data_IF_691530213767
#
_entry.id   IF_691530213767
#
_cell.length_a   1.000
_cell.length_b   1.000
_cell.length_c   1.000
_cell.angle_alpha   90.00
_cell.angle_beta   90.00
_cell.angle_gamma   90.00
#
_symmetry.space_group_name_H-M   'P 1'
#
loop_
_entity.id
_entity.type
_entity.pdbx_description
1 polymer ?
#
# COMPACT_ATOMS: atom_id res chain seq x y z
N UNK A 1 -1.70 1.87 15.54
CA UNK A 1 -1.24 2.74 14.28
C UNK A 1 0.74 2.43 13.65
N UNK A 2 1.65 2.88 14.34
CA UNK A 2 2.76 2.01 14.16
C UNK A 2 2.82 0.61 14.81
N UNK A 3 2.43 -0.03 15.60
CA UNK A 3 1.84 -1.04 15.77
C UNK A 3 1.34 -2.36 14.80
N UNK A 4 0.30 -1.55 14.28
CA UNK A 4 -0.50 -2.00 12.82
C UNK A 4 0.64 -2.86 11.80
N UNK A 5 1.30 -1.19 11.71
CA UNK A 5 2.45 -1.15 10.32
C UNK A 5 3.56 -2.70 10.91
N UNK A 6 4.09 -2.45 12.49
CA UNK A 6 4.91 -2.76 12.38
C UNK A 6 4.46 -5.40 12.61
N UNK A 7 3.47 -4.54 13.00
CA UNK A 7 3.05 -6.64 12.84
C UNK A 7 2.28 -6.63 11.67
N UNK A 8 2.31 -6.20 10.40
CA UNK A 8 2.50 -6.93 8.87
C UNK A 8 3.94 -6.60 8.46
N UNK A 9 4.40 -5.90 8.84
CA UNK A 9 6.15 -5.78 7.92
C UNK A 9 6.88 -6.27 8.72
N UNK A 10 6.60 -6.79 9.95
CA UNK A 10 7.82 -8.01 10.84
C UNK A 10 7.61 -9.26 10.49
N UNK A 11 6.19 -9.74 10.05
CA UNK A 11 5.85 -10.98 9.35
C UNK A 11 7.00 -11.82 8.85
N UNK A 12 7.20 -12.91 8.66
CA UNK A 12 7.44 -14.04 7.31
C UNK A 12 6.27 -13.37 6.18
N UNK A 13 6.64 -12.80 5.44
CA UNK A 13 6.12 -12.77 4.03
C UNK A 13 6.13 -13.87 3.14
N UNK A 14 6.91 -14.26 3.25
CA UNK A 14 7.15 -15.58 2.24
C UNK A 14 6.25 -16.48 2.81
N UNK A 15 6.33 -16.74 3.87
CA UNK A 15 4.91 -17.94 3.93
C UNK A 15 4.01 -17.26 4.10
N UNK A 16 3.10 -16.02 4.13
CA UNK A 16 1.87 -15.23 4.21
C UNK A 16 1.67 -15.11 2.68
N UNK A 17 2.87 -15.31 1.91
CA UNK A 17 2.81 -15.26 0.25
C UNK A 17 2.23 -16.65 -0.40
N UNK A 18 3.15 -17.84 0.57
CA UNK A 18 2.76 -19.24 0.07
C UNK A 18 1.46 -19.64 0.33
N UNK A 19 1.03 -19.36 2.02
CA UNK A 19 -0.35 -19.65 2.27
C UNK A 19 -1.59 -19.18 1.73
N UNK A 20 -1.26 -17.52 1.10
CA UNK A 20 -2.20 -17.07 0.25
C UNK A 20 -2.71 -17.44 -0.98
N UNK A 21 -1.20 -17.56 -1.71
CA UNK A 21 -1.27 -17.95 -3.19
C UNK A 21 -2.05 -19.52 -2.90
N UNK A 22 -1.47 -20.39 -2.44
CA UNK A 22 -2.60 -21.76 -2.14
C UNK A 22 -4.26 -21.59 -2.04
N UNK A 23 -4.33 -20.62 -0.59
CA UNK A 23 -5.59 -20.51 -0.10
C UNK A 23 -6.45 -19.56 -1.33
N UNK A 24 -6.28 -18.68 -1.91
CA UNK A 24 -6.66 -18.29 -3.53
C UNK A 24 -6.74 -19.08 -4.60
N UNK A 25 -5.80 -19.92 -4.90
CA UNK A 25 -5.81 -20.85 -5.63
C UNK A 25 -4.84 -19.88 -6.84
N UNK A 26 -4.02 -18.95 -6.26
CA UNK A 26 -3.32 -18.38 -7.39
C UNK A 26 -2.26 -18.89 -7.93
N UNK A 27 -2.25 -18.76 -9.33
CA UNK A 27 -1.11 -19.33 -10.11
C UNK A 27 -0.55 -18.11 -11.53
N UNK A 28 0.37 -18.31 -12.18
CA UNK A 28 0.74 -17.53 -13.26
C UNK A 28 1.35 -16.45 -12.29
N UNK A 29 1.14 -15.04 -13.39
CA UNK A 29 0.68 -14.10 -12.93
C UNK A 29 0.13 -13.24 -11.94
N UNK A 30 -0.86 -14.22 -11.89
CA UNK A 30 -1.88 -13.90 -10.43
C UNK A 30 -0.93 -13.92 -9.26
N UNK A 31 -0.31 -15.07 -8.96
CA UNK A 31 0.38 -15.19 -8.05
C UNK A 31 1.07 -14.05 -7.43
N UNK A 32 0.71 -14.20 -6.05
CA UNK A 32 1.73 -12.82 -5.43
C UNK A 32 3.51 -13.43 -5.22
N UNK A 33 3.95 -12.47 -5.69
CA UNK A 33 5.64 -12.14 -5.85
C UNK A 33 6.39 -12.32 -4.11
N UNK A 34 7.02 -13.21 -3.79
CA UNK A 34 7.76 -13.38 -2.78
C UNK A 34 9.38 -11.83 -2.38
N UNK A 35 9.44 -11.55 -4.04
CA UNK A 35 10.36 -11.10 -3.41
C UNK A 35 9.96 -9.29 -3.49
N UNK A 36 9.01 -8.69 -3.03
CA UNK A 36 8.38 -7.65 -2.73
C UNK A 36 8.27 -7.79 -1.02
N UNK A 37 8.56 -7.32 -0.50
CA UNK A 37 7.92 -6.76 1.15
C UNK A 37 6.62 -6.08 0.68
N UNK A 38 5.68 -6.47 1.75
CA UNK A 38 4.27 -6.16 2.07
C UNK A 38 3.84 -4.59 1.78
N UNK A 39 2.81 -4.48 1.41
CA UNK A 39 2.23 -2.75 1.07
C UNK A 39 1.48 -2.71 2.03
N UNK A 40 1.67 -1.94 2.82
CA UNK A 40 0.92 -1.56 4.28
C UNK A 40 -0.14 -0.19 4.08
N UNK A 41 0.22 0.89 4.07
CA UNK A 41 -0.46 2.04 3.14
C UNK A 41 0.15 3.14 2.43
N UNK A 42 -0.64 4.00 1.74
CA UNK A 42 0.26 5.33 1.50
C UNK A 42 -0.90 6.62 2.05
N UNK A 43 -0.44 7.58 2.38
CA UNK A 43 -1.26 8.45 2.60
C UNK A 43 -0.31 9.05 4.28
N UNK A 44 -1.10 10.72 4.15
CA UNK A 44 -0.01 11.56 5.74
C UNK A 44 -1.38 11.39 6.95
N UNK A 45 -0.92 9.89 7.20
CA UNK A 45 -2.15 9.82 8.32
C UNK A 45 -1.49 10.62 9.56
N UNK A 46 -0.64 11.43 9.70
CA UNK A 46 -0.84 12.35 11.07
C UNK A 46 -1.34 13.67 10.29
N UNK A 47 -1.33 14.18 9.41
CA UNK A 47 -2.16 15.08 9.17
C UNK A 47 -3.27 15.64 8.68
N UNK A 48 -4.08 14.42 8.38
CA UNK A 48 -5.34 14.50 7.75
C UNK A 48 -6.12 14.50 9.32
N UNK A 49 -7.14 15.33 8.51
CA UNK A 49 -8.62 15.73 9.45
C UNK A 49 -9.33 14.94 9.84
N UNK A 50 -9.99 15.09 10.95
CA UNK A 50 -11.05 13.87 11.06
C UNK A 50 -12.73 14.30 10.35
N UNK A 51 -13.13 13.54 9.81
CA UNK A 51 -14.49 13.74 8.98
C UNK A 51 -13.95 14.93 7.77
N UNK A 52 -12.91 14.84 7.30
CA UNK A 52 -12.04 15.40 6.19
C UNK A 52 -10.95 13.98 5.68
N UNK A 53 -11.51 13.04 5.37
CA UNK A 53 -10.77 11.84 4.67
C UNK A 53 -11.79 10.85 4.02
N UNK A 54 -10.92 10.57 2.99
CA UNK A 54 -11.41 8.87 2.49
C UNK A 54 -10.38 8.14 2.58
N UNK A 55 -11.03 6.85 2.76
CA UNK A 55 -9.90 5.57 2.49
C UNK A 55 -10.43 4.71 1.21
N UNK A 56 -9.68 4.28 0.78
CA UNK A 56 -9.43 3.55 -0.47
C UNK A 56 -9.10 2.28 0.01
N UNK A 57 -9.69 1.39 -0.22
CA UNK A 57 -9.44 -0.03 0.13
C UNK A 57 -9.07 -1.00 -1.63
N UNK A 58 -8.11 -1.11 -2.09
CA UNK A 58 -7.00 -2.07 -2.96
C UNK A 58 -7.62 -3.59 -2.20
N UNK A 59 -7.40 -4.49 -3.48
CA UNK A 59 -7.47 -5.91 -3.58
C UNK A 59 -6.00 -6.08 -3.16
N UNK A 60 -5.30 -6.17 -4.36
CA UNK A 60 -3.49 -5.93 -4.14
C UNK A 60 -3.09 -5.68 -4.89
N UNK A 61 -2.15 -4.81 -4.94
CA UNK A 61 -1.16 -3.53 -5.20
C UNK A 61 -0.63 -4.39 -6.45
N UNK A 62 -0.25 -3.76 -7.23
CA UNK A 62 0.28 -4.33 -8.75
C UNK A 62 1.95 -4.30 -8.67
N UNK A 63 2.11 -5.35 -9.21
CA UNK A 63 3.85 -5.28 -9.32
C UNK A 63 4.47 -4.63 -11.13
N UNK A 64 4.93 -3.70 -10.69
CA UNK A 64 5.60 -2.57 -11.80
C UNK A 64 7.22 -3.18 -11.79
N UNK A 65 7.53 -3.28 -13.45
CA UNK A 65 8.70 -3.51 -14.20
C UNK A 65 9.16 -2.02 -14.70
N UNK A 66 9.47 -0.91 -13.33
CA UNK A 66 9.68 0.11 -13.26
C UNK A 66 10.98 0.41 -12.11
N UNK A 67 12.39 1.52 -12.30
CA UNK A 67 12.90 1.42 -11.63
C UNK A 67 12.70 2.16 -10.16
N UNK A 68 11.13 3.08 -10.32
CA UNK A 68 10.86 3.66 -9.12
C UNK A 68 10.68 3.07 -8.43
N UNK A 69 9.62 2.11 -8.64
CA UNK A 69 9.24 0.94 -8.13
C UNK A 69 10.07 0.54 -7.57
N UNK A 70 11.31 -0.56 -8.33
CA UNK A 70 12.05 -1.22 -7.39
C UNK A 70 12.97 0.24 -5.75
N UNK A 71 13.14 1.27 -6.10
CA UNK A 71 13.66 1.82 -5.11
C UNK A 71 12.84 1.82 -4.15
N UNK A 72 11.79 2.37 -4.64
CA UNK A 72 10.20 2.52 -3.28
C UNK A 72 9.54 1.36 -2.33
N UNK A 73 9.77 0.02 -3.41
CA UNK A 73 9.02 -0.85 -2.45
C UNK A 73 9.85 -2.26 -2.51
N UNK A 74 11.08 -2.36 -3.38
CA UNK A 74 11.62 -3.39 -2.71
C UNK A 74 13.01 -2.67 -2.32
N UNK A 75 13.65 -1.70 -2.56
CA UNK A 75 14.94 -1.73 -1.65
C UNK A 75 14.81 -1.04 -0.71
N UNK A 76 13.99 -0.06 -0.58
CA UNK A 76 13.99 0.78 0.85
C UNK A 76 13.23 -0.19 1.83
N UNK A 77 12.32 -0.62 1.73
CA UNK A 77 11.37 -1.97 2.73
C UNK A 77 12.53 -2.85 2.49
N UNK A 78 13.08 -3.36 2.24
CA UNK A 78 14.45 -4.23 2.35
C UNK A 78 15.63 -3.77 3.17
N UNK A 79 16.19 -2.67 2.58
CA UNK A 79 16.88 -2.24 3.65
C UNK A 79 16.76 -2.13 5.13
N UNK A 80 15.38 -1.42 5.16
CA UNK A 80 14.84 -1.10 6.88
C UNK A 80 14.45 -2.49 7.81
N UNK A 81 14.10 -3.34 6.86
CA UNK A 81 13.81 -4.96 7.31
C UNK A 81 15.39 -5.38 7.70
N UNK A 82 16.06 -5.23 6.57
CA UNK A 82 17.16 -6.31 7.31
C UNK A 82 18.39 -5.46 8.33
N UNK A 83 18.04 -4.25 8.55
CA UNK A 83 18.46 -3.60 9.47
C UNK A 83 18.07 -3.75 10.89
N UNK A 84 16.14 -3.71 10.71
CA UNK A 84 16.14 -4.32 11.97
C UNK A 84 16.16 -5.61 12.31
N UNK A 85 16.30 -6.57 11.07
CA UNK A 85 16.47 -8.47 11.69
C UNK A 85 17.83 -8.19 12.69
N UNK A 86 19.01 -6.63 12.08
CA UNK A 86 20.44 -7.06 12.99
C UNK A 86 20.47 -6.82 14.21
N UNK A 87 19.29 -5.21 13.95
CA UNK A 87 19.23 -4.48 15.51
C UNK A 87 18.71 -4.80 16.67
N UNK A 88 17.38 -5.25 15.85
CA UNK A 88 15.82 -5.26 17.02
C UNK A 88 15.08 -3.82 17.17
N UNK A 89 15.90 -2.59 16.11
CA UNK A 89 15.36 -1.63 16.55
C UNK A 89 14.72 -0.89 15.37
N UNK A 90 12.95 -0.63 15.93
CA UNK A 90 12.02 -0.19 15.34
C UNK A 90 12.51 0.95 14.34
N UNK A 91 13.37 1.97 14.75
CA UNK A 91 13.86 3.30 13.83
C UNK A 91 14.14 3.34 12.37
N UNK A 92 14.85 1.85 12.45
CA UNK A 92 14.93 1.39 10.92
C UNK A 92 13.76 1.27 10.05
N UNK A 93 12.75 1.34 10.29
CA UNK A 93 11.46 1.80 9.81
C UNK A 93 10.88 3.32 9.49
N UNK A 94 11.51 4.37 9.97
CA UNK A 94 11.38 5.87 9.70
C UNK A 94 11.54 5.79 8.53
N UNK A 95 11.95 5.74 7.89
CA UNK A 95 12.37 6.00 6.56
C UNK A 95 10.96 5.64 5.44
N UNK A 96 11.06 4.24 5.97
CA UNK A 96 9.80 3.60 4.94
C UNK A 96 8.45 4.22 5.54
N UNK A 97 8.31 4.81 6.48
CA UNK A 97 7.30 4.62 7.16
C UNK A 97 6.91 6.29 6.59
N UNK A 98 8.22 7.41 6.70
CA UNK A 98 8.32 8.63 5.94
C UNK A 98 8.08 8.92 4.28
N UNK A 99 8.59 7.41 4.18
CA UNK A 99 8.27 7.64 2.37
C UNK A 99 6.44 7.26 2.24
N UNK A 100 6.35 6.75 2.89
CA UNK A 100 4.14 6.01 3.02
C UNK A 100 3.79 6.87 3.20
N UNK A 101 3.91 7.94 3.93
CA UNK A 101 3.13 9.21 4.68
C UNK A 101 3.22 10.60 3.44
N UNK A 102 4.41 10.65 2.83
CA UNK A 102 4.39 11.69 2.09
C UNK A 102 4.29 11.20 0.49
N UNK A 103 4.03 10.02 0.18
CA UNK A 103 3.29 9.05 -1.08
C UNK A 103 2.82 9.56 -1.92
N UNK A 104 1.84 10.80 -2.19
CA UNK A 104 1.37 11.26 -2.60
C UNK A 104 2.18 12.60 -3.00
N UNK A 105 2.96 12.76 -2.68
CA UNK A 105 4.05 13.70 -3.25
C UNK A 105 5.29 13.49 -4.06
N UNK A 106 5.48 12.26 -4.07
CA UNK A 106 6.74 11.63 -4.48
C UNK A 106 6.42 11.00 -5.73
N UNK A 107 7.86 10.97 -6.45
CA UNK A 107 7.87 10.88 -8.08
C UNK A 107 7.60 9.77 -8.57
N UNK A 108 8.18 8.56 -7.34
CA UNK A 108 6.98 7.11 -7.25
C UNK A 108 6.07 6.72 -7.09
N UNK A 109 5.07 7.55 -7.02
CA UNK A 109 3.86 7.38 -6.96
C UNK A 109 3.47 6.47 -8.39
N UNK A 110 2.13 6.12 -8.13
CA UNK A 110 1.35 5.19 -9.23
C UNK A 110 0.33 6.90 -9.90
N UNK A 111 0.78 7.77 -10.32
CA UNK A 111 -0.05 8.77 -11.08
C UNK A 111 -0.97 8.39 -11.63
N UNK A 112 -0.72 7.54 -12.56
CA UNK A 112 -2.00 7.26 -13.51
C UNK A 112 -3.42 6.85 -12.99
N UNK A 113 -2.99 5.92 -11.62
CA UNK A 113 -3.55 5.22 -11.08
C UNK A 113 -4.52 6.54 -10.17
N UNK A 114 -3.58 6.81 -9.42
CA UNK A 114 -4.44 7.99 -8.12
C UNK A 114 -4.71 9.39 -8.46
N UNK A 115 -4.24 9.72 -10.27
CA UNK A 115 -4.84 11.03 -11.12
C UNK A 115 -6.52 11.17 -11.10
N UNK A 116 -6.64 9.30 -10.92
CA UNK A 116 -8.06 9.04 -12.06
C UNK A 116 -8.84 9.32 -10.77
N UNK A 117 -8.41 8.71 -9.67
CA UNK A 117 -9.19 8.80 -8.32
C UNK A 117 -9.04 10.25 -7.56
N UNK A 118 -8.03 10.64 -7.41
CA UNK A 118 -8.14 12.64 -7.06
C UNK A 118 -9.25 13.06 -7.84
N UNK A 119 -9.13 13.20 -9.28
CA UNK A 119 -10.28 13.51 -10.32
C UNK A 119 -11.69 12.96 -9.69
N UNK A 120 -11.72 11.61 -9.07
CA UNK A 120 -13.21 11.29 -9.04
C UNK A 120 -13.66 11.96 -7.33
N UNK A 121 -12.42 12.00 -6.53
CA UNK A 121 -12.79 12.10 -5.19
C UNK A 121 -12.91 13.96 -5.15
N UNK A 122 -12.19 14.79 -5.65
CA UNK A 122 -11.82 15.75 -5.64
C UNK A 122 -12.48 16.95 -5.38
N UNK A 123 -13.49 17.08 -6.90
CA UNK A 123 -14.21 17.77 -7.29
C UNK A 123 -15.54 17.35 -6.17
N UNK A 124 -16.69 16.71 -5.77
CA UNK A 124 -17.41 16.61 -5.24
C UNK A 124 -17.01 16.50 -3.81
N UNK A 125 -15.69 16.10 -2.94
CA UNK A 125 -15.80 15.84 -1.48
C UNK A 125 -14.77 17.39 -1.12
N UNK A 126 -13.75 17.68 -1.83
CA UNK A 126 -12.74 18.51 -1.40
C UNK A 126 -12.49 19.58 -2.46
N UNK A 127 -13.97 20.39 -2.95
CA UNK A 127 -13.22 20.82 -4.04
C UNK A 127 -12.72 21.91 -3.67
N UNK A 128 -12.11 22.81 -2.29
CA UNK A 128 -11.26 24.01 -2.22
C UNK A 128 -9.90 23.35 -2.42
N UNK A 129 -9.43 22.26 -1.72
CA UNK A 129 -7.95 21.86 -1.97
C UNK A 129 -7.86 21.52 -2.98
N UNK A 130 -8.97 20.71 -4.11
CA UNK A 130 -8.30 20.49 -5.31
C UNK A 130 -8.52 21.83 -6.17
N UNK A 131 -9.25 22.58 -5.73
CA UNK A 131 -8.50 24.05 -6.64
C UNK A 131 -7.60 24.87 -6.95
N UNK A 132 -6.60 24.30 -5.59
CA UNK A 132 -5.37 25.58 -4.93
C UNK A 132 -4.44 24.09 -4.61
N UNK A 133 -4.53 23.38 -5.79
CA UNK A 133 -3.48 22.18 -5.91
C UNK A 133 -4.06 20.87 -6.47
N UNK A 134 -4.65 21.13 -7.13
CA UNK A 134 -4.72 19.67 -7.97
C UNK A 134 -5.24 18.47 -7.36
N UNK A 135 -5.44 17.61 -8.03
CA UNK A 135 -5.87 15.75 -7.38
C UNK A 135 -4.58 15.96 -6.67
N UNK A 136 -3.81 15.90 -6.77
CA UNK A 136 -2.04 15.68 -6.34
C UNK A 136 -2.38 16.16 -4.69
N UNK A 137 -2.46 17.25 -4.33
CA UNK A 137 -2.84 17.71 -3.03
C UNK A 137 -4.01 17.31 -2.41
N UNK A 138 -5.39 16.99 -2.85
CA UNK A 138 -6.00 16.52 -2.68
C UNK A 138 -5.57 15.71 -1.85
N UNK A 139 -5.14 14.36 -2.54
CA UNK A 139 -4.88 12.52 -2.31
C UNK A 139 -3.97 12.92 -1.23
N UNK A 140 -3.25 13.96 -0.98
CA UNK A 140 -2.17 14.43 -0.02
C UNK A 140 -2.99 14.42 1.55
N UNK A 141 -4.02 15.45 1.13
CA UNK A 141 -4.55 15.98 2.37
C UNK A 141 -5.52 14.93 2.83
N UNK A 142 -6.14 14.46 1.64
CA UNK A 142 -7.25 13.30 2.27
C UNK A 142 -7.96 12.16 2.06
N UNK A 143 -6.80 11.59 1.20
CA UNK A 143 -6.85 10.14 1.02
C UNK A 143 -5.44 9.14 1.64
N UNK A 144 -6.52 8.19 2.80
CA UNK A 144 -5.31 7.13 2.63
C UNK A 144 -5.91 5.97 2.00
N UNK A 145 -4.74 5.08 1.34
CA UNK A 145 -4.97 3.75 0.62
C UNK A 145 -4.12 2.71 1.19
N UNK A 146 -5.11 1.58 1.35
CA UNK A 146 -4.77 0.71 1.89
C UNK A 146 -5.33 -0.37 1.07
N UNK A 147 -4.70 -1.53 0.79
CA UNK A 147 -5.13 -3.51 0.67
C UNK A 147 -5.33 -4.22 1.11
N UNK A 148 -6.11 -5.02 1.18
CA UNK A 148 -6.82 -5.81 1.92
C UNK A 148 -5.52 -7.04 2.07
N UNK A 149 -4.80 -7.40 0.44
CA UNK A 149 -3.93 -8.79 0.42
C UNK A 149 -2.42 -7.27 0.03
N UNK A 150 -1.86 -7.35 1.49
CA UNK A 150 -0.53 -6.36 1.15
C UNK A 150 0.18 -7.26 0.29
N UNK A 151 0.06 -7.87 -0.68
CA UNK A 151 1.32 -8.55 -1.44
C UNK A 151 1.30 -8.33 -3.15
N UNK A 152 2.15 -7.97 -3.80
CA UNK A 152 1.75 -7.49 -5.51
C UNK A 152 1.78 -8.85 -6.10
N UNK A 153 1.14 -8.53 -6.86
CA UNK A 153 1.04 -9.48 -7.89
C UNK A 153 1.50 -9.48 -9.77
N UNK A 154 1.93 -9.79 -10.56
CA UNK A 154 1.70 -8.75 -12.31
C UNK A 154 0.68 -8.72 -12.86
N UNK A 155 -0.35 -9.01 -12.18
CA UNK A 155 -2.31 -8.98 -13.09
C UNK A 155 -3.17 -8.49 -11.54
N UNK A 156 -2.58 -8.35 -10.83
CA UNK A 156 -3.62 -7.22 -9.71
C UNK A 156 -5.00 -7.96 -9.71
N UNK A 157 -5.47 -9.20 -9.65
CA UNK A 157 -6.58 -9.99 -10.21
C UNK A 157 -7.06 -11.10 -9.48
N UNK A 158 -6.87 -10.90 -8.01
CA UNK A 158 -7.40 -11.51 -7.33
C UNK A 158 -9.16 -11.26 -7.23
N UNK A 159 -10.02 -12.56 -7.13
CA UNK A 159 -11.23 -12.93 -7.29
C UNK A 159 -11.92 -12.01 -5.95
N UNK A 160 -12.42 -10.95 -5.79
CA UNK A 160 -12.85 -10.33 -4.76
C UNK A 160 -13.84 -11.60 -3.91
N UNK A 161 -14.77 -12.15 -4.67
CA UNK A 161 -15.49 -13.69 -3.71
C UNK A 161 -14.83 -14.60 -3.30
N UNK A 162 -13.66 -15.36 -4.28
CA UNK A 162 -12.99 -15.62 -3.21
C UNK A 162 -12.36 -15.05 -2.34
N UNK A 163 -11.70 -13.79 -2.03
CA UNK A 163 -11.20 -13.43 -0.93
C UNK A 163 -12.24 -13.05 0.32
N UNK A 164 -13.66 -12.94 -0.36
CA UNK A 164 -14.27 -12.58 0.68
C UNK A 164 -14.96 -14.01 1.82
N UNK A 165 -14.35 -15.21 0.95
CA UNK A 165 -15.14 -16.54 1.67
C UNK A 165 -13.92 -17.05 2.23
N UNK A 166 -12.83 -16.44 2.02
CA UNK A 166 -11.92 -16.59 2.70
C UNK A 166 -11.42 -16.06 4.21
N UNK A 167 -12.10 -14.73 4.38
CA UNK A 167 -12.03 -14.22 5.35
C UNK A 167 -13.71 -14.52 6.36
N UNK A 168 -14.49 -14.87 5.56
CA UNK A 168 -15.83 -15.66 6.26
C UNK A 168 -16.03 -16.61 6.58
N UNK A 169 -15.28 -17.36 6.07
CA UNK A 169 -14.88 -18.46 7.01
C UNK A 169 -14.03 -18.66 8.50
N UNK A 170 -13.45 -17.56 9.16
CA UNK A 170 -13.10 -17.36 9.85
C UNK A 170 -13.84 -16.65 11.19
N UNK A 171 -15.16 -16.65 11.04
CA UNK A 171 -16.08 -16.02 11.69
C UNK A 171 -17.40 -16.95 12.33
#
# INVERSE_FOLDING_TARGET
MLEEFFDVVTRDHFDDISRLNAALRLSGEGALVPHVPPHTFVGDIYNMKENDCVLIIGINPLLWLDPRFEKANIELPTRCLKNFRISGDLNHFLDWFNFQNQYFLRDERNDGHFKKIGKLVGPRYFPQTYKQGDYQKTLFRHVVEVDVVQYFSRKAQINAKKLANLYGHDS
#
